data_IF_553712755669
#
_entry.id   IF_553712755669
#
_cell.length_a   1.000
_cell.length_b   1.000
_cell.length_c   1.000
_cell.angle_alpha   90.00
_cell.angle_beta   90.00
_cell.angle_gamma   90.00
#
_symmetry.space_group_name_H-M   'P 1'
#
loop_
_entity.id
_entity.type
_entity.pdbx_description
1 polymer ?
#
# COMPACT_ATOMS: atom_id res chain seq x y z
N UNK A 1 2.00 -45.95 -27.93
CA UNK A 1 0.63 -45.79 -27.59
C UNK A 1 0.08 -44.32 -26.39
N UNK A 2 -0.18 -43.51 -26.75
CA UNK A 2 0.24 -41.94 -25.76
C UNK A 2 -1.09 -42.18 -24.39
N UNK A 3 -0.01 -42.49 -23.44
CA UNK A 3 -1.08 -42.13 -22.43
C UNK A 3 -0.92 -40.67 -21.80
N UNK A 4 -2.06 -40.48 -21.69
CA UNK A 4 -2.38 -38.81 -21.30
C UNK A 4 -2.53 -38.07 -20.33
N UNK A 5 -1.68 -36.89 -20.68
CA UNK A 5 -1.61 -35.88 -19.34
C UNK A 5 -2.51 -36.15 -18.70
N UNK A 6 -2.50 -36.18 -17.37
CA UNK A 6 -3.44 -36.03 -15.99
C UNK A 6 -3.30 -34.69 -16.02
N UNK A 7 -3.58 -33.57 -16.30
CA UNK A 7 -3.56 -32.08 -15.74
C UNK A 7 -3.70 -32.54 -13.90
N UNK A 8 -2.44 -32.71 -13.13
CA UNK A 8 -1.75 -32.21 -11.85
C UNK A 8 -2.67 -30.94 -11.93
N UNK A 9 -3.99 -30.18 -11.59
CA UNK A 9 -4.71 -29.45 -10.88
C UNK A 9 -4.09 -28.92 -9.89
N UNK A 10 -3.39 -27.92 -9.86
CA UNK A 10 -2.53 -27.48 -8.99
C UNK A 10 -3.38 -27.71 -7.73
N UNK A 11 -3.31 -27.50 -6.25
CA UNK A 11 -3.66 -27.32 -4.98
C UNK A 11 -4.84 -25.88 -4.92
N UNK A 12 -3.65 -25.10 -5.15
CA UNK A 12 -4.45 -23.92 -4.93
C UNK A 12 -5.01 -23.51 -6.39
N UNK A 13 -5.61 -23.61 -7.42
CA UNK A 13 -6.52 -23.91 -8.42
C UNK A 13 -7.86 -24.39 -7.68
N UNK A 14 -7.34 -25.52 -6.88
CA UNK A 14 -8.64 -25.66 -6.55
C UNK A 14 -9.46 -25.08 -5.74
N UNK A 15 -8.75 -24.64 -4.64
CA UNK A 15 -9.28 -23.77 -4.00
C UNK A 15 -9.77 -22.18 -3.94
N UNK A 16 -9.00 -22.18 -5.07
CA UNK A 16 -9.60 -21.02 -6.20
C UNK A 16 -10.87 -21.24 -6.80
N UNK A 17 -10.73 -22.20 -7.03
CA UNK A 17 -12.49 -23.15 -7.63
C UNK A 17 -13.33 -22.85 -6.75
N UNK A 18 -13.17 -23.54 -5.62
CA UNK A 18 -14.00 -23.62 -4.70
C UNK A 18 -14.54 -21.86 -3.89
N UNK A 19 -13.42 -21.76 -3.65
CA UNK A 19 -13.94 -19.60 -3.14
C UNK A 19 -14.77 -18.92 -4.37
N UNK A 20 -14.12 -19.50 -5.86
CA UNK A 20 -15.43 -19.07 -6.84
C UNK A 20 -16.63 -19.20 -6.69
N UNK A 21 -16.88 -20.67 -6.84
CA UNK A 21 -18.17 -21.26 -6.74
C UNK A 21 -19.21 -20.83 -5.27
N UNK A 22 -18.56 -20.82 -4.09
CA UNK A 22 -19.00 -19.66 -3.15
C UNK A 22 -19.78 -18.67 -3.24
N UNK A 23 -18.89 -17.56 -4.04
CA UNK A 23 -19.01 -16.66 -4.14
C UNK A 23 -20.60 -16.20 -5.19
N UNK A 24 -20.15 -17.31 -6.03
CA UNK A 24 -21.27 -17.11 -7.41
C UNK A 24 -22.48 -17.44 -6.62
N UNK A 25 -22.59 -18.53 -5.91
CA UNK A 25 -23.85 -18.93 -4.92
C UNK A 25 -24.23 -17.76 -3.65
N UNK A 26 -23.43 -16.76 -3.73
CA UNK A 26 -23.96 -16.08 -2.82
C UNK A 26 -24.18 -15.04 -3.21
N UNK A 27 -23.68 -14.39 -4.53
CA UNK A 27 -24.29 -13.67 -5.31
C UNK A 27 -25.94 -13.69 -5.84
N UNK A 28 -26.30 -15.22 -6.29
CA UNK A 28 -27.32 -15.97 -6.87
C UNK A 28 -28.45 -15.72 -6.02
N UNK A 29 -28.04 -16.12 -4.07
CA UNK A 29 -28.77 -15.76 -3.38
C UNK A 29 -28.94 -14.53 -2.42
N UNK A 30 -28.38 -13.71 -3.18
CA UNK A 30 -28.95 -12.19 -2.75
C UNK A 30 -27.81 -12.04 -1.77
N UNK A 31 -26.84 -12.52 -1.48
CA UNK A 31 -25.94 -12.20 -0.06
C UNK A 31 -24.75 -11.55 -0.60
N UNK A 32 -25.35 -10.66 -1.03
CA UNK A 32 -23.79 -9.28 -1.28
C UNK A 32 -23.01 -9.04 -0.23
N UNK A 33 -21.47 -8.93 -0.23
CA UNK A 33 -20.87 -7.80 0.82
C UNK A 33 -21.62 -6.32 0.62
N UNK A 34 -21.62 -5.55 1.47
CA UNK A 34 -22.23 -4.69 1.68
C UNK A 34 -22.27 -3.43 0.47
N UNK A 35 -23.08 -3.06 -0.52
CA UNK A 35 -23.05 -2.60 -1.83
C UNK A 35 -23.29 -1.07 -1.18
N UNK A 36 -22.06 -0.16 -1.65
CA UNK A 36 -22.47 1.36 -1.05
C UNK A 36 -23.15 1.95 -2.16
N UNK A 37 -23.86 2.36 -2.02
CA UNK A 37 -24.94 3.24 -2.97
C UNK A 37 -23.79 5.15 -3.27
N UNK A 38 -24.38 4.84 -4.62
CA UNK A 38 -23.79 6.15 -4.87
C UNK A 38 -23.41 7.45 -4.16
N UNK A 39 -24.68 7.61 -3.37
CA UNK A 39 -24.55 8.70 -1.81
C UNK A 39 -24.16 8.27 -1.05
N UNK A 40 -23.96 6.96 -0.87
CA UNK A 40 -23.43 6.40 0.61
C UNK A 40 -21.58 6.45 0.31
N UNK A 41 -21.26 6.49 -1.25
CA UNK A 41 -19.67 7.03 -1.35
C UNK A 41 -19.68 8.26 -1.15
N UNK A 42 -20.27 9.25 -1.60
CA UNK A 42 -20.21 10.84 -1.19
C UNK A 42 -20.61 11.14 0.00
N UNK A 43 -21.07 10.59 0.56
CA UNK A 43 -21.35 11.07 1.80
C UNK A 43 -19.97 10.44 2.85
N UNK A 44 -19.13 9.80 2.39
CA UNK A 44 -18.07 9.26 2.83
C UNK A 44 -16.76 10.18 2.18
N UNK A 45 -17.27 11.49 2.54
CA UNK A 45 -16.01 12.26 2.22
C UNK A 45 -15.01 12.04 3.11
N UNK A 46 -14.12 12.04 2.46
CA UNK A 46 -12.76 11.60 2.74
C UNK A 46 -11.93 11.60 4.26
N UNK A 47 -10.78 11.71 4.26
CA UNK A 47 -10.15 12.20 5.38
C UNK A 47 -10.91 13.84 5.81
N UNK A 48 -11.79 13.73 7.39
CA UNK A 48 -12.09 14.92 7.85
C UNK A 48 -11.71 16.29 7.42
N UNK A 49 -12.05 17.50 7.01
CA UNK A 49 -11.94 18.99 6.76
C UNK A 49 -10.98 18.83 7.81
N UNK A 50 -10.04 19.76 7.66
CA UNK A 50 -9.07 20.09 9.42
C UNK A 50 -7.84 19.09 9.30
N UNK A 51 -7.79 17.56 9.08
CA UNK A 51 -7.35 16.56 9.74
C UNK A 51 -5.60 17.12 9.31
N UNK A 52 -5.48 17.59 8.04
CA UNK A 52 -4.24 18.02 7.88
C UNK A 52 -3.45 18.72 8.98
N UNK A 53 -2.65 17.94 9.73
CA UNK A 53 -1.81 18.50 10.75
C UNK A 53 -1.20 19.44 10.49
N UNK A 54 -1.07 21.25 11.10
CA UNK A 54 -0.45 22.11 11.36
C UNK A 54 1.05 22.48 10.87
N UNK A 55 1.66 21.28 11.51
CA UNK A 55 3.06 20.99 10.71
C UNK A 55 3.04 19.74 10.10
N UNK A 56 2.22 19.50 8.91
CA UNK A 56 2.41 18.20 7.85
C UNK A 56 3.78 18.36 6.79
N UNK A 57 4.37 17.16 7.06
CA UNK A 57 5.74 17.31 6.25
C UNK A 57 5.67 17.35 4.69
N UNK A 58 6.15 18.33 4.23
CA UNK A 58 6.12 18.94 3.05
C UNK A 58 6.90 17.83 2.20
N UNK A 59 6.04 17.49 0.86
CA UNK A 59 6.76 16.90 0.07
C UNK A 59 7.16 17.40 -1.08
N UNK A 60 8.71 17.64 -1.28
CA UNK A 60 9.76 18.02 -1.86
C UNK A 60 10.34 17.00 -3.03
N UNK A 61 10.74 17.66 -4.20
CA UNK A 61 10.94 16.59 -5.37
C UNK A 61 12.67 16.73 -5.44
N UNK A 62 13.54 15.79 -4.94
CA UNK A 62 14.20 16.04 -4.45
C UNK A 62 15.54 14.58 -4.92
N UNK A 63 16.53 15.28 -5.70
CA UNK A 63 17.23 13.93 -6.30
C UNK A 63 18.68 13.71 -5.56
N UNK A 64 18.43 12.34 -5.72
CA UNK A 64 19.66 11.67 -4.46
C UNK A 64 20.38 10.38 -5.91
N UNK A 65 21.49 10.40 -5.47
CA UNK A 65 22.72 9.63 -6.18
C UNK A 65 21.93 8.48 -6.17
N UNK A 66 21.95 7.39 -7.23
CA UNK A 66 21.31 5.65 -7.23
C UNK A 66 22.21 5.11 -6.07
N UNK A 67 23.58 5.34 -5.76
CA UNK A 67 24.68 4.78 -4.70
C UNK A 67 24.03 5.26 -3.17
N UNK A 68 23.88 6.11 -2.80
CA UNK A 68 23.18 6.98 -2.12
C UNK A 68 21.58 5.90 -2.00
N UNK A 69 20.74 6.49 -2.78
CA UNK A 69 19.73 5.85 -2.42
C UNK A 69 19.54 4.53 -2.36
N UNK A 70 20.10 3.55 -3.16
CA UNK A 70 20.55 2.18 -2.62
C UNK A 70 20.56 1.65 -1.22
N UNK A 71 21.90 2.97 -0.83
CA UNK A 71 22.16 2.39 0.50
C UNK A 71 21.16 2.59 1.59
N UNK A 72 20.44 3.97 1.28
CA UNK A 72 19.61 4.05 2.37
C UNK A 72 18.34 3.38 2.25
N UNK A 73 17.88 2.66 1.11
CA UNK A 73 16.80 1.98 1.18
C UNK A 73 17.65 0.64 1.84
N UNK A 74 18.58 0.08 2.10
CA UNK A 74 18.90 -1.15 2.20
C UNK A 74 18.75 -1.38 4.15
N UNK A 75 18.79 0.07 4.38
CA UNK A 75 18.38 0.58 5.61
C UNK A 75 16.99 0.25 6.54
N UNK A 76 16.21 -0.75 5.24
CA UNK A 76 14.80 -1.24 5.38
C UNK A 76 13.47 -0.21 5.70
N UNK A 77 12.56 -0.65 6.56
CA UNK A 77 11.54 0.12 6.91
C UNK A 77 11.95 1.59 7.51
N UNK A 78 11.24 2.20 7.27
CA UNK A 78 11.81 3.60 8.03
C UNK A 78 12.75 4.39 7.03
N UNK A 79 13.07 3.69 6.11
CA UNK A 79 14.57 4.50 5.47
C UNK A 79 14.32 6.72 5.59
N UNK A 80 13.12 6.88 5.31
CA UNK A 80 12.88 8.01 4.97
C UNK A 80 12.76 8.99 5.97
N UNK A 81 12.20 8.57 7.26
CA UNK A 81 11.91 8.79 8.72
C UNK A 81 13.45 9.08 9.39
N UNK A 82 14.55 8.24 8.73
CA UNK A 82 15.97 8.50 9.52
C UNK A 82 16.85 9.36 8.34
N UNK A 83 16.33 9.76 7.59
CA UNK A 83 17.11 10.59 6.81
C UNK A 83 17.04 11.82 6.74
N UNK A 84 15.11 11.88 7.27
CA UNK A 84 14.51 13.16 7.68
C UNK A 84 15.21 13.66 9.19
N UNK A 85 15.83 12.82 10.01
CA UNK A 85 16.05 12.67 11.11
C UNK A 85 17.60 13.32 11.38
N UNK A 86 18.41 12.77 10.11
CA UNK A 86 19.66 13.15 9.97
C UNK A 86 19.65 14.67 9.72
N UNK A 87 18.85 14.77 8.68
CA UNK A 87 18.66 15.97 7.68
C UNK A 87 18.75 17.75 9.23
N UNK A 88 17.41 16.77 10.02
CA UNK A 88 16.99 17.52 10.99
C UNK A 88 18.27 17.99 12.26
N UNK A 89 18.99 16.93 12.09
CA UNK A 89 20.40 17.25 13.70
C UNK A 89 21.16 17.75 12.38
N UNK A 90 21.15 17.61 11.79
CA UNK A 90 22.13 18.24 10.50
C UNK A 90 22.31 19.99 10.43
N UNK A 91 21.36 20.41 10.32
CA UNK A 91 20.15 21.98 10.07
C UNK A 91 20.39 22.54 11.52
N UNK A 92 20.22 21.77 12.83
CA UNK A 92 20.74 21.97 14.06
C UNK A 92 21.54 22.45 14.30
N UNK A 93 22.74 21.45 14.11
CA UNK A 93 24.26 21.86 14.69
C UNK A 93 24.66 22.90 13.76
N UNK A 94 24.59 23.32 11.75
CA UNK A 94 24.80 23.62 11.37
C UNK A 94 24.14 25.15 11.93
N UNK A 95 23.20 25.48 12.10
CA UNK A 95 22.37 26.87 11.84
C UNK A 95 22.76 27.67 12.89
N UNK A 96 23.53 27.24 13.98
CA UNK A 96 23.79 27.59 15.16
C UNK A 96 24.94 28.37 14.93
N UNK A 97 25.99 28.35 13.64
CA UNK A 97 26.95 28.48 13.37
C UNK A 97 26.90 30.00 12.40
N UNK A 98 25.78 30.19 12.32
CA UNK A 98 25.67 31.61 11.44
C UNK A 98 24.37 32.63 12.07
#
# INVERSE_FOLDING_TARGET
MNKRNKAVIDPEMRDFEDALLRSMDQAKKGEYAAVHTPEQIVARRGRPVGSVKADAKQAVKLRFDPDVLAALRSTGRGWQTRVNEVMREWVKTHAKNN
#
